data_IF_407769086802
#
_entry.id   IF_407769086802
#
_cell.length_a   1.000
_cell.length_b   1.000
_cell.length_c   1.000
_cell.angle_alpha   90.00
_cell.angle_beta   90.00
_cell.angle_gamma   90.00
#
_symmetry.space_group_name_H-M   'P 1'
#
loop_
_entity.id
_entity.type
_entity.pdbx_description
1 polymer ?
#
# COMPACT_ATOMS: atom_id res chain seq x y z
N UNK A 1 -50.78 -28.24 -49.56
CA UNK A 1 -49.42 -28.68 -49.01
C UNK A 1 -49.29 -27.22 -48.80
N UNK A 2 -48.68 -27.35 -46.99
CA UNK A 2 -47.91 -25.75 -46.86
C UNK A 2 -46.32 -26.02 -46.02
N UNK A 3 -45.58 -25.51 -46.66
CA UNK A 3 -44.58 -25.85 -46.24
C UNK A 3 -44.09 -24.66 -45.06
N UNK A 4 -44.15 -24.90 -43.80
CA UNK A 4 -43.53 -23.76 -43.03
C UNK A 4 -42.18 -23.09 -42.58
N UNK A 5 -41.68 -22.50 -43.49
CA UNK A 5 -40.15 -22.00 -42.73
C UNK A 5 -39.61 -21.64 -41.27
N UNK A 6 -39.01 -22.39 -40.79
CA UNK A 6 -38.55 -21.83 -38.78
C UNK A 6 -37.40 -21.01 -39.24
N UNK A 7 -37.22 -20.04 -39.01
CA UNK A 7 -36.22 -19.06 -39.01
C UNK A 7 -35.46 -18.95 -37.81
N UNK A 8 -34.20 -19.72 -37.47
CA UNK A 8 -33.56 -19.76 -36.21
C UNK A 8 -33.62 -18.57 -35.93
N UNK A 9 -33.60 -17.45 -34.71
CA UNK A 9 -32.91 -16.15 -34.14
C UNK A 9 -31.52 -17.02 -33.52
N UNK A 10 -30.27 -16.67 -34.05
CA UNK A 10 -29.56 -16.85 -32.75
C UNK A 10 -29.50 -15.79 -32.38
N UNK A 11 -28.86 -15.47 -30.81
CA UNK A 11 -29.21 -14.54 -29.98
C UNK A 11 -27.58 -14.29 -29.87
N UNK A 12 -26.47 -13.85 -30.41
CA UNK A 12 -25.17 -14.09 -30.03
C UNK A 12 -24.79 -12.76 -28.74
N UNK A 13 -24.47 -13.58 -27.71
CA UNK A 13 -24.11 -12.61 -26.25
C UNK A 13 -22.77 -12.29 -26.36
N UNK A 14 -23.12 -10.85 -26.91
CA UNK A 14 -21.55 -10.07 -26.96
C UNK A 14 -21.19 -9.83 -25.32
N UNK A 15 -20.29 -10.27 -24.56
CA UNK A 15 -19.45 -10.58 -23.48
C UNK A 15 -18.53 -8.92 -23.80
N UNK A 16 -19.57 -8.07 -23.14
CA UNK A 16 -18.80 -6.32 -23.05
C UNK A 16 -17.75 -6.60 -22.23
N UNK A 17 -16.55 -6.60 -22.36
CA UNK A 17 -14.99 -6.45 -21.12
C UNK A 17 -15.60 -5.18 -20.84
N UNK A 18 -16.06 -5.15 -19.67
CA UNK A 18 -15.81 -3.37 -18.83
C UNK A 18 -14.41 -2.77 -18.91
N UNK A 19 -14.20 -1.94 -19.42
CA UNK A 19 -12.91 -1.01 -19.24
C UNK A 19 -12.52 -1.32 -17.78
N UNK A 20 -11.15 -1.56 -17.79
CA UNK A 20 -10.62 -1.54 -16.47
C UNK A 20 -10.31 -0.09 -15.98
N UNK A 21 -11.01 0.28 -15.08
CA UNK A 21 -10.82 1.80 -15.02
C UNK A 21 -8.82 2.05 -14.05
N UNK A 22 -8.92 3.26 -14.91
CA UNK A 22 -7.11 3.49 -15.06
C UNK A 22 -7.05 4.01 -14.11
N UNK A 23 -8.17 4.85 -13.13
CA UNK A 23 -8.07 4.89 -11.59
C UNK A 23 -7.21 4.67 -10.37
N UNK A 24 -7.51 2.85 -10.77
CA UNK A 24 -7.55 2.18 -9.49
C UNK A 24 -6.20 2.11 -9.11
N UNK A 25 -5.24 2.45 -8.03
CA UNK A 25 -3.93 2.14 -7.78
C UNK A 25 -3.49 0.61 -7.20
N UNK A 26 -2.87 -0.24 -7.66
CA UNK A 26 -2.48 -1.27 -7.54
C UNK A 26 -1.32 -1.67 -6.63
N UNK A 27 -1.34 -2.17 -5.55
CA UNK A 27 0.46 -2.35 -5.05
C UNK A 27 0.72 -3.20 -5.11
N UNK A 28 2.25 -3.64 -5.97
CA UNK A 28 3.62 -4.79 -5.52
C UNK A 28 4.50 -4.38 -4.70
N UNK A 29 4.14 -6.03 -3.82
CA UNK A 29 5.17 -5.75 -2.73
C UNK A 29 6.11 -6.93 -3.26
N UNK A 30 8.12 -6.86 -3.36
CA UNK A 30 8.45 -7.89 -3.67
C UNK A 30 9.57 -7.14 -3.12
N UNK A 31 10.60 -7.62 -4.28
CA UNK A 31 12.14 -7.89 -4.28
C UNK A 31 12.29 -7.15 -5.67
N UNK A 32 13.62 -5.82 -5.88
CA UNK A 32 13.64 -5.40 -7.16
C UNK A 32 14.90 -6.45 -7.61
N UNK A 33 14.64 -6.40 -8.60
CA UNK A 33 15.12 -7.73 -9.83
C UNK A 33 16.23 -6.73 -10.46
N UNK A 34 15.90 -6.41 -11.15
CA UNK A 34 17.11 -5.27 -11.89
C UNK A 34 16.20 -3.56 -11.82
N UNK A 35 16.94 -3.30 -12.43
CA UNK A 35 16.89 -1.52 -12.61
C UNK A 35 17.28 -1.28 -14.31
N UNK A 36 16.62 -0.78 -14.84
CA UNK A 36 17.07 -0.28 -16.45
C UNK A 36 16.67 1.00 -16.70
N UNK A 37 17.66 2.60 -16.18
CA UNK A 37 17.02 3.39 -16.80
C UNK A 37 15.67 4.15 -15.74
N UNK A 38 14.59 4.11 -16.45
CA UNK A 38 13.53 4.53 -15.53
C UNK A 38 12.55 3.24 -15.23
N UNK A 39 12.71 1.75 -15.38
CA UNK A 39 12.45 1.03 -15.62
C UNK A 39 12.52 -0.14 -14.40
N UNK A 40 11.66 -0.87 -13.32
CA UNK A 40 12.26 -0.84 -12.19
C UNK A 40 11.12 -2.52 -12.60
N UNK A 41 12.11 -3.44 -12.72
CA UNK A 41 11.51 -5.08 -12.54
C UNK A 41 11.00 -5.78 -10.71
N UNK A 42 10.01 -5.71 -10.83
CA UNK A 42 9.63 -6.67 -9.25
C UNK A 42 9.30 -7.64 -9.32
N UNK A 43 9.69 -8.54 -8.44
CA UNK A 43 9.42 -10.08 -7.90
C UNK A 43 8.68 -10.24 -7.03
N UNK A 44 7.41 -10.14 -7.05
CA UNK A 44 6.20 -9.79 -5.87
C UNK A 44 6.89 -11.49 -5.27
N UNK A 45 6.09 -11.67 -3.76
CA UNK A 45 6.43 -12.90 -3.33
C UNK A 45 5.03 -13.86 -3.69
N UNK A 46 4.26 -13.08 -4.23
CA UNK A 46 3.73 -14.40 -5.49
C UNK A 46 2.89 -13.78 -6.38
N UNK A 47 3.41 -14.71 -7.29
CA UNK A 47 2.42 -14.08 -8.98
C UNK A 47 3.76 -13.67 -9.81
N UNK A 48 3.59 -13.32 -10.77
CA UNK A 48 4.18 -12.94 -11.85
C UNK A 48 4.80 -11.66 -11.39
N UNK A 49 6.48 -11.56 -12.22
CA UNK A 49 6.99 -10.47 -12.09
C UNK A 49 6.53 -9.56 -13.04
N UNK A 50 7.10 -7.61 -12.33
CA UNK A 50 6.11 -6.78 -12.76
C UNK A 50 6.79 -5.65 -13.36
N UNK A 51 6.84 -5.39 -14.76
CA UNK A 51 7.59 -3.76 -15.11
C UNK A 51 7.21 -2.88 -14.63
N UNK A 52 7.48 -2.08 -14.06
CA UNK A 52 6.96 -0.77 -13.46
C UNK A 52 7.66 0.32 -13.97
N UNK A 53 7.10 1.37 -14.66
CA UNK A 53 7.98 2.72 -14.65
C UNK A 53 8.05 3.40 -13.92
N UNK A 54 9.07 4.37 -13.19
CA UNK A 54 9.19 5.15 -12.47
C UNK A 54 10.14 6.63 -13.50
N UNK A 55 9.54 7.64 -12.87
CA UNK A 55 10.30 8.81 -13.35
C UNK A 55 10.67 10.18 -12.27
N UNK A 56 10.53 11.30 -12.74
CA UNK A 56 10.71 12.56 -12.13
C UNK A 56 9.56 12.60 -11.34
N UNK A 57 8.23 12.87 -11.79
CA UNK A 57 7.15 12.51 -10.75
C UNK A 57 6.61 11.14 -9.80
N UNK A 58 7.79 10.27 -9.76
CA UNK A 58 7.68 9.30 -8.91
C UNK A 58 7.97 9.86 -7.23
N UNK A 59 7.34 9.69 -6.13
CA UNK A 59 7.49 9.59 -4.96
C UNK A 59 8.34 8.72 -4.67
N UNK A 60 9.97 8.83 -4.30
CA UNK A 60 10.57 7.71 -3.65
C UNK A 60 10.68 8.12 -2.53
N UNK A 61 10.40 6.83 -1.43
CA UNK A 61 10.33 6.86 -0.16
C UNK A 61 11.44 6.17 0.03
N UNK A 62 12.15 6.10 1.42
CA UNK A 62 13.09 5.23 1.56
C UNK A 62 12.58 4.42 3.21
N UNK A 63 12.36 3.23 3.34
CA UNK A 63 12.13 2.40 4.57
C UNK A 63 13.46 2.00 5.36
N UNK A 64 12.92 2.31 6.84
CA UNK A 64 14.29 1.49 7.84
C UNK A 64 13.50 1.25 8.65
N UNK A 65 13.80 -0.05 9.51
CA UNK A 65 14.02 -0.83 11.13
C UNK A 65 13.40 0.33 11.76
N UNK A 66 12.50 0.38 12.69
CA UNK A 66 11.90 0.98 14.04
C UNK A 66 11.56 0.16 14.79
N UNK A 67 11.45 0.73 15.91
CA UNK A 67 11.12 0.21 17.34
C UNK A 67 9.63 1.22 18.19
N UNK A 68 9.24 0.37 18.76
CA UNK A 68 8.22 0.98 19.21
C UNK A 68 8.01 2.24 20.04
N UNK A 69 9.55 2.38 20.43
CA UNK A 69 9.69 3.51 20.87
C UNK A 69 10.32 4.53 20.36
N UNK A 70 10.38 4.56 18.74
CA UNK A 70 10.01 5.73 17.71
C UNK A 70 9.03 6.27 17.32
N UNK A 71 7.94 5.55 18.30
CA UNK A 71 6.29 6.39 18.01
C UNK A 71 6.39 7.38 19.49
N UNK A 72 6.10 8.43 18.70
CA UNK A 72 6.46 9.68 20.32
C UNK A 72 4.62 10.06 20.04
N UNK A 73 4.37 10.89 21.04
CA UNK A 73 3.23 11.79 21.07
C UNK A 73 3.30 12.73 20.18
N UNK A 74 1.98 13.05 18.95
CA UNK A 74 2.38 13.96 18.03
C UNK A 74 3.19 13.10 16.46
N UNK A 75 3.68 12.35 16.63
CA UNK A 75 3.91 11.35 15.68
C UNK A 75 2.88 10.92 14.34
N UNK A 76 3.25 11.47 13.57
CA UNK A 76 2.22 11.14 11.74
C UNK A 76 2.56 9.10 11.34
N UNK A 77 1.45 8.74 11.72
CA UNK A 77 2.09 6.96 10.94
C UNK A 77 0.40 6.49 10.71
N UNK A 78 1.17 5.94 9.62
CA UNK A 78 0.09 4.67 9.02
C UNK A 78 0.18 3.68 9.97
N UNK A 79 -0.83 3.16 9.88
CA UNK A 79 -1.01 1.93 10.69
C UNK A 79 -2.11 0.73 9.53
N UNK A 80 -1.91 -0.56 9.15
CA UNK A 80 -2.45 -1.39 8.66
C UNK A 80 -3.02 -2.17 9.74
N UNK A 81 -4.03 -2.55 9.89
CA UNK A 81 -4.77 -3.38 11.19
C UNK A 81 -5.87 -4.02 10.61
N UNK A 82 -6.47 -4.86 11.39
CA UNK A 82 -7.67 -5.95 11.72
C UNK A 82 -8.61 -5.13 12.76
N UNK A 83 -9.98 -4.66 12.26
CA UNK A 83 -10.99 -4.59 13.01
C UNK A 83 -11.24 -5.75 14.27
N UNK A 84 -11.45 -4.89 15.21
CA UNK A 84 -11.63 -5.84 16.26
C UNK A 84 -12.98 -5.69 17.11
N UNK A 85 -14.26 -6.66 17.52
CA UNK A 85 -15.47 -6.47 17.84
C UNK A 85 -16.03 -5.42 18.92
N UNK A 86 -14.56 -5.03 19.54
CA UNK A 86 -14.66 -4.24 20.96
C UNK A 86 -14.45 -2.90 20.32
N UNK A 87 -14.25 -3.02 18.67
CA UNK A 87 -14.18 -1.64 18.46
C UNK A 87 -12.83 -0.93 18.06
N UNK A 88 -11.77 -1.65 18.67
CA UNK A 88 -10.40 -1.15 18.46
C UNK A 88 -9.87 -1.67 16.93
N UNK A 89 -8.75 -1.27 16.65
CA UNK A 89 -7.73 -2.10 15.69
C UNK A 89 -6.64 -2.65 16.35
N UNK A 90 -6.79 -4.04 15.83
CA UNK A 90 -5.58 -4.96 15.66
C UNK A 90 -4.02 -4.50 15.00
N UNK A 91 -2.86 -3.88 15.35
CA UNK A 91 -2.14 -3.70 14.29
C UNK A 91 -1.61 -4.65 13.87
N UNK A 92 -1.35 -5.00 12.34
CA UNK A 92 -0.60 -5.85 12.14
C UNK A 92 0.98 -5.30 10.89
N UNK A 93 1.12 -4.09 11.23
CA UNK A 93 2.17 -3.10 10.68
C UNK A 93 2.20 -1.54 11.11
N UNK A 94 3.23 -1.24 11.58
CA UNK A 94 2.88 0.67 12.12
C UNK A 94 4.33 1.18 10.94
N UNK A 95 3.87 2.23 10.28
CA UNK A 95 4.94 3.06 9.64
C UNK A 95 4.77 4.31 10.52
N UNK A 96 6.13 5.18 10.62
CA UNK A 96 6.48 6.21 11.19
C UNK A 96 6.76 6.49 9.92
N UNK A 97 5.58 8.15 9.67
CA UNK A 97 6.52 8.66 8.89
C UNK A 97 7.51 9.85 9.18
N UNK A 98 8.24 10.37 8.53
CA UNK A 98 9.20 11.41 8.58
C UNK A 98 8.48 12.89 8.55
N UNK A 99 8.65 14.34 9.72
CA UNK A 99 7.59 14.98 9.93
C UNK A 99 7.39 15.49 8.27
N UNK A 100 8.54 15.91 7.22
CA UNK A 100 7.88 16.38 6.15
C UNK A 100 6.86 15.36 5.26
N UNK A 101 6.48 14.44 5.52
CA UNK A 101 5.33 13.14 5.24
C UNK A 101 4.19 13.95 5.73
N UNK A 102 4.04 13.99 6.72
CA UNK A 102 2.85 14.95 7.75
C UNK A 102 1.90 15.06 6.64
N UNK A 103 -0.03 13.99 6.79
CA UNK A 103 -0.65 13.84 6.38
C UNK A 103 -1.05 13.64 5.05
N UNK A 104 0.21 12.52 4.28
CA UNK A 104 0.16 11.57 3.36
C UNK A 104 -0.75 11.00 3.95
N UNK A 105 -1.77 10.71 2.54
CA UNK A 105 -3.10 9.90 2.32
C UNK A 105 -3.63 9.53 3.95
N UNK A 106 -3.76 10.94 4.36
CA UNK A 106 -4.53 11.18 5.63
C UNK A 106 -6.15 10.62 5.36
N UNK A 107 -6.18 9.31 6.82
CA UNK A 107 -7.62 9.06 6.56
C UNK A 107 -7.95 7.60 6.94
N UNK A 108 -8.77 6.67 7.20
CA UNK A 108 -9.25 5.03 7.27
C UNK A 108 -10.08 4.69 6.21
N UNK A 109 -9.31 3.53 5.36
CA UNK A 109 -10.30 3.37 4.38
C UNK A 109 -9.08 1.69 4.52
N UNK A 110 -10.28 1.17 3.38
CA UNK A 110 -9.78 -0.85 3.31
C UNK A 110 -8.73 -0.99 2.39
N UNK A 111 -8.12 -2.13 3.25
CA UNK A 111 -6.44 -2.59 2.91
C UNK A 111 -6.34 -3.51 2.33
N UNK A 112 -5.38 -4.14 1.77
CA UNK A 112 -5.35 -5.46 0.75
C UNK A 112 -3.88 -6.31 1.45
N UNK A 113 -3.80 -5.96 2.80
CA UNK A 113 -3.23 -6.78 3.50
C UNK A 113 -3.61 -7.91 4.76
N UNK A 114 -4.94 -8.32 4.27
CA UNK A 114 -5.36 -9.51 4.91
C UNK A 114 -6.92 -9.25 4.31
N UNK A 115 -7.82 -10.15 4.82
CA UNK A 115 -9.17 -10.12 4.88
C UNK A 115 -9.72 -8.86 5.75
N UNK A 116 -10.16 -8.16 5.73
CA UNK A 116 -11.38 -6.94 5.67
C UNK A 116 -10.05 -6.23 6.35
N UNK A 117 -8.82 -5.84 6.09
CA UNK A 117 -7.76 -5.55 6.63
C UNK A 117 -8.11 -3.45 6.45
N UNK A 118 -7.67 -2.97 7.28
CA UNK A 118 -7.73 -1.22 6.71
C UNK A 118 -6.51 -0.45 7.16
N UNK A 119 -6.15 0.12 6.43
CA UNK A 119 -5.37 1.32 6.69
C UNK A 119 -6.06 2.62 7.64
N UNK A 120 -5.60 2.61 9.03
CA UNK A 120 -5.41 4.60 9.31
C UNK A 120 -4.42 4.94 9.05
N UNK A 121 -3.90 6.15 8.39
CA UNK A 121 -3.39 6.94 8.50
C UNK A 121 -3.48 8.03 9.12
N UNK A 122 -2.84 8.46 10.52
CA UNK A 122 -2.96 10.01 11.36
C UNK A 122 -1.90 10.04 12.05
N UNK A 123 -2.36 11.40 12.52
CA UNK A 123 -0.91 11.85 13.94
C UNK A 123 -1.91 11.17 14.99
N UNK A 124 -0.91 11.15 16.52
CA UNK A 124 -0.81 10.43 17.57
C UNK A 124 -1.34 11.37 18.05
N UNK A 125 -2.48 10.87 18.90
CA UNK A 125 -3.32 12.30 20.10
C UNK A 125 -2.90 11.84 21.14
N UNK A 126 -2.91 10.44 21.42
CA UNK A 126 -2.20 9.79 23.14
C UNK A 126 -1.69 8.17 23.05
N UNK A 127 -0.89 8.09 23.40
CA UNK A 127 -0.32 7.02 24.05
C UNK A 127 -0.42 6.44 25.49
N UNK A 128 -0.88 5.30 25.10
CA UNK A 128 -1.42 4.41 26.67
C UNK A 128 -1.14 2.52 26.48
N UNK A 129 -1.79 2.37 27.81
CA UNK A 129 -1.37 0.42 27.78
C UNK A 129 0.51 0.68 28.22
N UNK A 130 0.80 -0.74 28.79
CA UNK A 130 2.08 -1.04 28.46
C UNK A 130 2.78 -0.72 27.94
N UNK A 131 3.83 0.03 27.96
CA UNK A 131 4.79 0.53 26.62
C UNK A 131 4.46 1.58 25.29
N UNK A 132 3.56 2.10 26.01
CA UNK A 132 2.66 2.82 24.74
C UNK A 132 1.75 1.84 23.84
N UNK A 133 1.84 0.70 23.88
CA UNK A 133 0.84 -0.08 22.79
C UNK A 133 -0.34 0.27 22.70
N UNK A 134 -1.44 0.79 22.90
CA UNK A 134 -2.01 1.48 22.66
C UNK A 134 -1.99 2.48 22.40
N UNK A 135 -2.82 2.95 21.10
CA UNK A 135 -2.43 4.55 20.17
C UNK A 135 -3.68 4.85 20.00
N UNK A 136 -4.18 6.39 20.08
CA UNK A 136 -5.15 6.73 19.34
C UNK A 136 -4.75 7.75 18.56
N UNK A 137 -5.02 7.09 17.18
CA UNK A 137 -4.58 7.46 15.81
C UNK A 137 -5.86 8.56 15.47
N UNK A 138 -5.33 9.72 15.16
CA UNK A 138 -6.16 11.21 15.01
C UNK A 138 -6.15 11.24 13.65
N UNK A 139 -7.30 11.64 12.56
CA UNK A 139 -7.30 11.31 11.24
C UNK A 139 -8.35 12.32 10.60
N UNK A 140 -8.35 13.08 9.66
CA UNK A 140 -9.71 13.32 9.15
C UNK A 140 -10.73 12.94 8.86
N UNK A 141 -11.60 12.98 9.66
CA UNK A 141 -13.26 12.66 9.45
C UNK A 141 -12.95 11.18 11.00
N UNK A 142 -12.23 11.75 11.71
CA UNK A 142 -12.65 10.91 13.29
C UNK A 142 -11.17 10.04 13.61
N UNK A 143 -11.49 8.91 14.47
CA UNK A 143 -10.05 8.96 15.09
C UNK A 143 -10.40 6.71 15.50
N UNK A 144 -9.70 6.11 15.08
CA UNK A 144 -9.06 4.81 15.75
C UNK A 144 -8.25 4.57 16.91
N UNK A 145 -8.83 3.73 17.61
CA UNK A 145 -7.87 3.15 18.70
C UNK A 145 -6.92 1.95 18.63
N UNK A 146 -5.93 2.16 18.05
CA UNK A 146 -5.18 0.69 17.73
C UNK A 146 -4.72 0.00 18.93
N UNK A 147 -4.19 -1.20 18.94
CA UNK A 147 -3.75 -2.42 19.67
C UNK A 147 -2.60 -2.62 19.01
N UNK A 148 -0.83 -2.47 19.45
CA UNK A 148 0.28 -2.69 18.30
C UNK A 148 0.64 -4.13 19.35
N UNK A 149 0.16 -5.24 18.74
CA UNK A 149 1.08 -6.40 19.32
C UNK A 149 2.62 -6.59 19.36
N UNK A 150 3.27 -7.15 20.27
CA UNK A 150 4.62 -7.40 20.71
C UNK A 150 5.75 -7.60 18.87
N UNK A 151 4.91 -8.14 18.71
CA UNK A 151 5.51 -8.95 17.10
C UNK A 151 5.17 -8.13 16.09
N UNK A 152 4.50 -6.94 16.38
CA UNK A 152 3.94 -5.92 14.66
C UNK A 152 5.33 -5.46 14.76
N UNK A 153 5.75 -5.16 13.50
CA UNK A 153 7.12 -4.57 12.83
C UNK A 153 6.76 -3.01 13.30
N UNK A 154 7.79 -2.13 13.00
CA UNK A 154 7.29 -0.74 13.10
C UNK A 154 8.79 -0.55 11.70
N UNK A 155 8.24 0.55 10.87
CA UNK A 155 9.10 1.02 10.15
C UNK A 155 9.51 2.35 9.89
N UNK A 156 10.36 2.84 9.82
CA UNK A 156 10.35 4.77 9.77
C UNK A 156 10.45 4.91 8.33
N UNK A 157 10.06 6.39 7.69
CA UNK A 157 9.80 6.08 6.04
C UNK A 157 10.14 7.60 6.08
N UNK A 158 11.06 7.76 5.13
CA UNK A 158 11.52 9.39 5.04
C UNK A 158 11.66 9.56 3.18
N UNK A 159 11.88 10.47 3.20
CA UNK A 159 12.12 10.91 2.04
C UNK A 159 13.08 10.30 1.34
N UNK A 160 13.19 9.45 -0.35
CA UNK A 160 14.26 8.83 -0.53
C UNK A 160 14.77 9.65 -1.92
N UNK A 161 15.85 9.16 -2.63
CA UNK A 161 16.25 9.59 -3.49
C UNK A 161 15.98 8.28 -4.62
N UNK A 162 16.09 8.57 -6.06
CA UNK A 162 16.12 7.70 -6.68
C UNK A 162 17.57 6.50 -6.97
N UNK A 163 18.54 7.21 -6.16
CA UNK A 163 19.86 6.44 -6.26
C UNK A 163 19.33 4.72 -5.51
N UNK A 164 18.32 4.73 -4.14
CA UNK A 164 18.47 4.00 -3.42
C UNK A 164 17.23 2.47 -4.41
N UNK A 165 16.86 2.99 -5.48
CA UNK A 165 16.12 1.97 -6.28
C UNK A 165 17.15 1.17 -6.44
N UNK A 166 17.42 0.12 -6.46
CA UNK A 166 18.49 -0.99 -6.74
C UNK A 166 17.74 -2.45 -6.65
N UNK A 167 18.61 -2.87 -7.58
CA UNK A 167 18.47 -4.47 -7.44
C UNK A 167 18.72 -4.89 -6.03
N UNK A 168 17.70 -6.17 -5.53
CA UNK A 168 18.23 -6.97 -3.99
C UNK A 168 17.07 -6.08 -2.70
N UNK A 169 16.82 -4.66 -3.38
CA UNK A 169 16.07 -4.33 -2.13
C UNK A 169 14.84 -4.61 -2.42
N UNK A 170 13.64 -4.55 -0.92
CA UNK A 170 12.69 -4.74 -1.28
C UNK A 170 12.00 -3.16 -1.01
N UNK A 171 10.81 -3.47 -1.69
CA UNK A 171 9.85 -2.18 -2.30
C UNK A 171 8.38 -2.60 -2.25
N UNK A 172 7.81 -1.42 -2.12
CA UNK A 172 5.75 -1.26 -1.88
C UNK A 172 6.29 -0.15 -3.16
N UNK A 173 5.37 -0.57 -4.35
CA UNK A 173 5.25 0.24 -5.62
C UNK A 173 3.85 0.36 -5.74
N UNK A 174 3.53 1.61 -5.22
CA UNK A 174 1.93 2.13 -5.37
C UNK A 174 1.95 3.01 -7.28
N UNK A 175 1.10 2.03 -7.81
CA UNK A 175 1.13 2.16 -9.32
C UNK A 175 -0.40 2.61 -10.12
N UNK A 176 -0.03 3.19 -11.42
CA UNK A 176 -1.31 3.03 -11.66
C UNK A 176 -1.10 2.71 -13.63
N UNK A 177 -2.31 1.93 -13.97
CA UNK A 177 -2.10 1.72 -15.51
C UNK A 177 -2.30 2.82 -15.95
N UNK A 178 -1.21 3.04 -16.87
CA UNK A 178 -1.35 4.11 -18.57
C UNK A 178 -2.07 3.74 -19.63
N UNK A 179 -2.02 4.71 -20.38
CA UNK A 179 -3.18 4.36 -21.20
C UNK A 179 -2.84 3.28 -22.30
N UNK A 180 -1.76 3.03 -22.24
CA UNK A 180 -0.47 1.94 -23.39
C UNK A 180 -0.85 0.52 -22.07
N UNK A 181 -1.47 0.42 -21.25
CA UNK A 181 -1.38 -0.81 -20.23
C UNK A 181 -0.17 -0.69 -19.50
N UNK A 182 0.78 -0.38 -19.52
CA UNK A 182 2.04 0.21 -18.66
C UNK A 182 1.97 0.27 -17.21
N UNK A 183 2.44 0.08 -16.10
CA UNK A 183 2.38 0.23 -14.99
C UNK A 183 3.35 1.34 -14.54
N UNK A 184 3.09 2.47 -14.05
CA UNK A 184 3.22 3.19 -13.83
C UNK A 184 3.37 3.82 -12.23
N UNK A 185 4.81 3.97 -11.90
CA UNK A 185 4.82 4.26 -10.23
C UNK A 185 4.32 5.57 -9.86
N UNK A 186 3.60 5.81 -8.91
CA UNK A 186 3.52 7.01 -7.97
C UNK A 186 3.91 6.59 -7.41
N UNK A 187 4.45 6.50 -6.18
CA UNK A 187 5.38 6.44 -5.22
C UNK A 187 6.02 4.46 -4.90
N UNK A 188 7.41 4.91 -4.77
CA UNK A 188 8.33 3.54 -4.29
C UNK A 188 8.49 3.89 -2.93
N UNK A 189 8.38 2.72 -2.40
CA UNK A 189 8.84 2.89 -0.82
C UNK A 189 10.13 2.00 -0.80
N UNK A 190 11.31 1.94 -0.84
CA UNK A 190 12.36 1.17 -1.22
C UNK A 190 13.17 0.65 0.52
N UNK A 191 13.29 -0.64 0.54
CA UNK A 191 13.98 -0.87 2.46
C UNK A 191 15.47 -0.46 2.04
N UNK A 192 15.74 -0.11 3.45
CA UNK A 192 17.26 -0.16 3.43
C UNK A 192 18.19 -1.19 4.33
N UNK A 193 18.55 -1.26 3.93
CA UNK A 193 19.30 -2.55 4.52
C UNK A 193 18.68 -4.06 5.16
N UNK A 194 18.27 -4.82 3.88
CA UNK A 194 16.96 -5.55 4.09
C UNK A 194 16.02 -5.13 4.24
N UNK A 195 15.38 -4.60 4.99
CA UNK A 195 14.37 -3.70 5.50
C UNK A 195 12.94 -3.68 4.31
N UNK A 196 12.08 -4.78 5.04
CA UNK A 196 10.83 -5.00 4.50
C UNK A 196 9.86 -3.58 4.68
N UNK A 197 9.14 -3.02 3.79
CA UNK A 197 8.70 -1.80 3.90
C UNK A 197 6.93 -2.37 3.79
N UNK A 198 6.77 -1.47 5.51
CA UNK A 198 5.83 -1.53 6.19
C UNK A 198 4.61 -1.01 5.26
N UNK A 199 3.94 -1.45 4.32
CA UNK A 199 2.29 -1.21 3.44
C UNK A 199 2.08 -2.03 2.71
#
# INVERSE_FOLDING_TARGET
MMKTLLTGLTLGLALAAAPARADDVVRYRGTIESVDGSTVTIKPRMGETKTVTFGDDTKILAASSGKLSDIKSESYIGTAAIPQPDGTQKALQVTVFASSLRGTADGHYPWDLGSNSTMTNGAIGSLSGTEGRTMLVKYQGGEKKVVVPEDVPVTLVDPGEKSIVVAGEKVVAFTKAGPDGKLNAAVLIVGRNGTVPSM
#
